data_IF_442646130826
#
_entry.id   IF_442646130826
#
_cell.length_a   1.000
_cell.length_b   1.000
_cell.length_c   1.000
_cell.angle_alpha   90.00
_cell.angle_beta   90.00
_cell.angle_gamma   90.00
#
_symmetry.space_group_name_H-M   'P 1'
#
loop_
_entity.id
_entity.type
_entity.pdbx_description
1 polymer ?
#
# COMPACT_ATOMS: atom_id res chain seq x y z
N UNK A 1 0.15 37.36 27.06
CA UNK A 1 1.49 36.96 28.08
C UNK A 1 2.01 35.87 26.88
N UNK A 2 3.24 36.02 26.43
CA UNK A 2 3.78 34.99 25.59
C UNK A 2 4.42 33.93 27.06
N UNK A 3 3.84 32.72 26.76
CA UNK A 3 4.29 31.78 27.33
C UNK A 3 5.68 31.52 27.13
N UNK A 4 6.85 31.47 27.70
CA UNK A 4 8.02 30.97 27.41
C UNK A 4 7.87 29.16 27.38
N UNK A 5 8.09 28.73 26.51
CA UNK A 5 8.15 27.48 25.54
C UNK A 5 9.24 26.43 26.60
N UNK A 6 9.10 25.70 27.10
CA UNK A 6 9.57 24.95 27.93
C UNK A 6 10.26 23.68 26.83
N UNK A 7 11.67 23.31 27.06
CA UNK A 7 12.36 22.49 25.88
C UNK A 7 11.64 20.87 26.63
N UNK A 8 10.60 20.29 26.06
CA UNK A 8 10.14 18.45 26.68
C UNK A 8 9.66 18.03 25.39
N UNK A 9 10.18 17.29 24.44
CA UNK A 9 10.37 16.35 23.03
C UNK A 9 9.91 16.74 22.42
N UNK A 10 10.20 15.63 21.58
CA UNK A 10 9.76 15.43 19.68
C UNK A 10 8.33 16.46 19.34
N UNK A 11 7.34 16.06 20.36
CA UNK A 11 6.20 16.36 20.28
C UNK A 11 5.42 16.54 21.05
N UNK A 12 4.50 17.42 21.36
CA UNK A 12 3.29 18.22 22.12
C UNK A 12 1.68 18.23 21.76
N UNK A 13 0.94 18.27 23.21
CA UNK A 13 -0.44 17.88 22.93
C UNK A 13 -0.80 18.82 23.62
N UNK A 14 -1.81 19.52 22.87
CA UNK A 14 -2.63 20.39 23.30
C UNK A 14 -4.30 20.05 24.31
N UNK A 15 -4.60 20.84 25.23
CA UNK A 15 -5.86 20.51 26.12
C UNK A 15 -6.56 19.82 25.08
N UNK A 16 -6.88 19.76 23.79
CA UNK A 16 -8.03 19.26 23.04
C UNK A 16 -7.28 17.84 22.71
N UNK A 17 -6.12 17.39 22.98
CA UNK A 17 -5.24 16.39 22.63
C UNK A 17 -5.10 16.20 20.79
N UNK A 18 -4.94 17.30 20.88
CA UNK A 18 -3.95 17.41 19.24
C UNK A 18 -2.38 17.39 19.61
N UNK A 19 -1.82 16.49 18.30
CA UNK A 19 -0.90 16.28 18.73
C UNK A 19 0.00 17.19 17.77
N UNK A 20 1.15 17.67 17.64
CA UNK A 20 1.71 18.52 17.15
C UNK A 20 3.49 18.08 16.99
N UNK A 21 4.13 18.09 16.17
CA UNK A 21 5.43 17.99 15.98
C UNK A 21 6.82 18.96 15.94
N UNK A 22 7.85 19.23 16.43
CA UNK A 22 8.24 20.11 16.81
C UNK A 22 9.06 19.71 15.45
N UNK A 23 9.42 21.32 14.77
CA UNK A 23 10.51 21.40 13.47
C UNK A 23 11.63 20.84 13.13
N UNK A 24 12.42 21.24 14.40
CA UNK A 24 13.71 20.61 14.90
C UNK A 24 13.73 19.29 15.23
N UNK A 25 12.81 18.38 15.03
CA UNK A 25 12.52 16.72 14.86
C UNK A 25 12.07 16.00 13.68
N UNK A 26 11.43 17.05 12.64
CA UNK A 26 11.06 16.47 11.55
C UNK A 26 11.70 16.04 10.34
N UNK A 27 12.78 16.05 10.91
CA UNK A 27 13.81 15.61 9.60
C UNK A 27 13.93 13.96 9.38
N UNK A 28 12.42 13.51 8.50
CA UNK A 28 12.31 12.31 7.96
C UNK A 28 11.20 11.21 8.06
N UNK A 29 10.23 11.79 8.52
CA UNK A 29 8.93 11.44 8.85
C UNK A 29 8.02 12.13 7.58
N UNK A 30 7.32 12.39 7.14
CA UNK A 30 6.06 12.50 6.70
C UNK A 30 5.86 13.77 6.96
N UNK A 31 6.32 15.03 5.82
CA UNK A 31 6.19 16.37 6.53
C UNK A 31 5.06 16.74 6.11
N UNK A 32 4.51 16.46 7.68
CA UNK A 32 2.57 17.07 7.11
C UNK A 32 2.79 18.33 7.31
N UNK A 33 3.49 19.37 6.85
CA UNK A 33 3.78 20.77 6.29
C UNK A 33 3.04 20.47 4.69
N UNK A 34 3.35 19.44 3.75
CA UNK A 34 2.92 19.07 2.42
C UNK A 34 1.38 19.09 2.15
N UNK A 35 1.20 18.77 3.08
CA UNK A 35 -0.73 18.28 3.28
C UNK A 35 -1.65 20.12 3.67
N UNK A 36 -0.81 20.34 3.95
CA UNK A 36 -1.83 21.60 4.63
C UNK A 36 -2.46 21.71 6.32
N UNK A 37 -1.96 20.50 6.73
CA UNK A 37 -2.67 20.17 8.05
C UNK A 37 -1.76 20.49 8.89
N UNK A 38 -2.69 20.95 10.26
CA UNK A 38 -1.84 21.44 11.21
C UNK A 38 -1.61 20.70 12.72
N UNK A 39 -2.52 19.61 12.28
CA UNK A 39 -2.95 18.32 13.65
C UNK A 39 -2.71 17.47 13.35
N UNK A 40 -2.67 16.23 14.14
CA UNK A 40 -2.56 14.85 13.76
C UNK A 40 -3.83 14.20 13.69
N UNK A 41 -5.12 15.34 14.29
CA UNK A 41 -6.48 14.77 13.66
C UNK A 41 -7.22 14.78 12.15
N UNK A 42 -6.63 16.42 11.66
CA UNK A 42 -6.30 16.10 10.16
C UNK A 42 -5.61 14.90 9.50
N UNK A 43 -4.30 15.01 9.82
CA UNK A 43 -3.59 13.54 9.19
C UNK A 43 -4.12 12.57 9.33
N UNK A 44 -4.75 11.81 10.35
CA UNK A 44 -5.33 10.64 10.52
C UNK A 44 -6.67 10.11 9.97
N UNK A 45 -7.63 12.07 9.83
CA UNK A 45 -8.51 12.12 8.87
C UNK A 45 -8.26 12.40 7.23
N UNK A 46 -7.42 12.23 6.82
CA UNK A 46 -6.87 12.33 5.43
C UNK A 46 -6.39 11.31 5.28
N UNK A 47 -6.05 10.26 5.85
CA UNK A 47 -5.05 8.89 5.95
C UNK A 47 -6.44 7.87 5.84
N UNK A 48 -7.53 8.02 6.80
CA UNK A 48 -8.57 7.39 7.05
C UNK A 48 -9.00 7.41 5.41
N UNK A 49 -9.36 8.56 4.99
CA UNK A 49 -10.09 9.07 3.75
C UNK A 49 -9.49 8.32 2.92
N UNK A 50 -7.75 8.64 2.73
CA UNK A 50 -7.36 7.86 1.48
C UNK A 50 -7.18 6.45 1.43
N UNK A 51 -7.43 5.54 2.73
CA UNK A 51 -7.05 4.15 2.85
C UNK A 51 -8.45 3.69 2.31
N UNK A 52 -9.70 3.86 2.52
CA UNK A 52 -10.90 4.34 1.94
C UNK A 52 -11.34 4.63 0.76
N UNK A 53 -10.32 5.59 -0.01
CA UNK A 53 -10.67 5.77 -1.38
C UNK A 53 -9.55 4.58 -2.16
N UNK A 54 -8.76 4.18 -1.58
CA UNK A 54 -7.82 3.10 -2.18
C UNK A 54 -8.50 1.70 -2.30
N UNK A 55 -9.09 1.48 -0.99
CA UNK A 55 -10.05 0.09 -1.00
C UNK A 55 -11.23 0.22 -1.77
N UNK A 56 -12.14 1.32 -1.96
CA UNK A 56 -12.92 1.62 -2.86
C UNK A 56 -12.70 1.39 -4.00
N UNK A 57 -11.51 1.90 -4.45
CA UNK A 57 -10.91 1.71 -5.95
C UNK A 57 -10.44 0.17 -6.50
N UNK A 58 -9.80 -0.37 -5.61
CA UNK A 58 -9.79 -2.05 -5.63
C UNK A 58 -10.87 -2.76 -5.59
N UNK A 59 -12.29 -2.59 -4.85
CA UNK A 59 -13.38 -3.28 -4.90
C UNK A 59 -13.80 -3.02 -6.50
N UNK A 60 -14.35 -1.40 -6.74
CA UNK A 60 -14.69 -1.47 -8.24
C UNK A 60 -13.87 -2.09 -9.23
N UNK A 61 -12.78 -2.01 -9.04
CA UNK A 61 -11.84 -3.06 -10.68
C UNK A 61 -12.08 -4.00 -10.28
N UNK A 62 -12.75 -4.94 -9.25
CA UNK A 62 -13.34 -6.53 -9.48
C UNK A 62 -12.79 -7.11 -8.43
N UNK A 63 -12.53 -6.62 -7.37
CA UNK A 63 -11.62 -7.33 -6.42
C UNK A 63 -12.74 -7.58 -4.79
N UNK A 64 -12.91 -8.93 -5.00
CA UNK A 64 -13.65 -9.79 -3.78
C UNK A 64 -13.38 -9.51 -2.37
N UNK A 65 -14.45 -8.82 -1.89
CA UNK A 65 -13.98 -8.40 -0.22
C UNK A 65 -14.21 -9.56 0.49
N UNK A 66 -12.88 -10.30 0.91
CA UNK A 66 -12.98 -11.60 1.46
C UNK A 66 -11.65 -11.43 2.04
N UNK A 67 -11.56 -12.32 3.67
CA UNK A 67 -10.51 -13.11 3.82
C UNK A 67 -9.93 -13.90 3.33
N UNK A 68 -10.23 -14.02 2.41
CA UNK A 68 -9.50 -15.04 1.04
C UNK A 68 -8.91 -14.62 -0.21
N UNK A 69 -9.14 -13.11 -0.43
CA UNK A 69 -8.34 -12.63 -1.56
C UNK A 69 -7.31 -11.81 -0.72
N UNK A 70 -6.34 -12.06 -1.49
CA UNK A 70 -4.95 -11.72 -1.10
C UNK A 70 -4.43 -10.87 -1.87
N UNK A 71 -3.57 -9.97 -1.03
CA UNK A 71 -2.68 -8.65 -1.99
C UNK A 71 -1.99 -8.20 -1.80
N UNK A 72 -0.53 -8.42 -3.09
CA UNK A 72 0.67 -8.39 -3.09
C UNK A 72 1.22 -6.54 -2.36
N UNK A 73 2.02 -6.47 -1.95
CA UNK A 73 3.01 -5.21 -1.36
C UNK A 73 4.32 -5.76 -2.37
N UNK A 74 4.74 -4.86 -3.13
CA UNK A 74 6.15 -4.90 -3.66
C UNK A 74 7.05 -4.02 -3.38
N UNK A 75 7.46 -3.44 -2.05
CA UNK A 75 8.47 -1.96 -1.66
C UNK A 75 8.78 -2.17 -0.59
N UNK A 76 9.79 -1.08 -0.04
CA UNK A 76 10.34 -0.83 0.63
C UNK A 76 9.28 0.03 2.05
N UNK A 77 9.82 -0.24 3.15
CA UNK A 77 9.20 0.28 4.24
C UNK A 77 8.80 1.87 4.12
N UNK A 78 7.85 2.51 3.79
CA UNK A 78 7.48 3.65 3.85
C UNK A 78 6.09 3.74 3.82
N UNK A 79 5.88 5.11 4.45
CA UNK A 79 4.67 5.73 4.49
C UNK A 79 3.46 5.03 3.48
N UNK A 80 3.76 5.21 2.48
CA UNK A 80 2.75 4.35 0.97
C UNK A 80 2.17 2.75 1.52
N UNK A 81 3.73 2.19 2.36
CA UNK A 81 3.77 0.43 2.32
C UNK A 81 2.64 0.23 3.39
N UNK A 82 2.51 1.68 4.31
CA UNK A 82 1.84 1.39 5.27
C UNK A 82 0.35 1.96 4.80
N UNK A 83 -0.07 2.82 3.72
CA UNK A 83 -1.22 3.20 3.29
C UNK A 83 -2.09 2.14 2.65
N UNK A 84 -1.03 1.37 1.71
CA UNK A 84 -1.48 0.07 1.35
C UNK A 84 -2.36 -0.80 2.08
N UNK A 85 -1.09 -0.89 3.55
CA UNK A 85 -1.58 -2.12 4.70
C UNK A 85 -2.97 -1.68 4.83
N UNK A 86 -3.52 -0.27 5.67
CA UNK A 86 -4.36 -0.13 5.92
C UNK A 86 -5.33 0.66 4.93
N UNK A 87 -5.26 0.34 4.14
CA UNK A 87 -6.43 0.52 2.88
C UNK A 87 -6.92 -1.15 2.77
N UNK A 88 -6.36 -2.21 2.76
CA UNK A 88 -6.99 -3.25 2.39
C UNK A 88 -7.77 -4.43 3.92
N UNK A 89 -7.22 -3.67 4.90
CA UNK A 89 -8.45 -4.19 6.19
C UNK A 89 -9.76 -3.90 6.42
N UNK A 90 -10.17 -2.28 5.87
CA UNK A 90 -11.33 -2.78 6.20
C UNK A 90 -12.28 -3.37 5.27
N UNK A 91 -11.57 -4.14 3.97
CA UNK A 91 -12.11 -4.69 3.05
C UNK A 91 -12.10 -5.89 2.94
N UNK A 92 -11.71 -6.66 4.45
CA UNK A 92 -11.18 -8.12 4.86
C UNK A 92 -10.32 -8.60 3.92
N UNK A 93 -9.58 -7.95 3.15
CA UNK A 93 -8.37 -8.72 2.35
C UNK A 93 -6.75 -8.28 3.33
N UNK A 94 -6.11 -9.53 2.69
CA UNK A 94 -5.13 -10.51 3.58
C UNK A 94 -3.74 -9.30 2.61
N UNK A 95 -3.30 -8.50 2.99
CA UNK A 95 -1.44 -7.93 2.91
C UNK A 95 -0.83 -9.53 2.62
N UNK A 96 0.18 -9.54 1.57
CA UNK A 96 1.25 -10.19 1.36
C UNK A 96 2.44 -9.49 0.74
N UNK A 97 3.19 -9.40 1.90
CA UNK A 97 4.57 -8.66 1.98
C UNK A 97 5.49 -9.28 0.43
N UNK A 98 6.14 -8.95 -0.29
CA UNK A 98 7.19 -8.95 -1.03
C UNK A 98 8.34 -8.00 -0.71
N UNK A 99 9.32 -8.57 -0.37
CA UNK A 99 10.81 -7.90 0.06
C UNK A 99 11.54 -7.59 -1.12
N UNK A 100 12.75 -7.19 -1.08
CA UNK A 100 13.81 -6.59 -1.96
C UNK A 100 14.89 -7.51 -2.19
N UNK A 101 14.56 -8.35 -1.04
CA UNK A 101 15.79 -9.03 -0.84
C UNK A 101 15.51 -11.06 -1.19
N UNK A 102 14.05 -10.48 -1.86
CA UNK A 102 13.37 -12.20 -2.12
C UNK A 102 13.67 -12.17 -3.67
N UNK A 103 14.63 -13.46 -4.32
CA UNK A 103 14.29 -13.57 -5.83
C UNK A 103 13.64 -13.57 -6.83
N UNK A 104 13.73 -13.03 -8.35
CA UNK A 104 12.64 -13.08 -9.24
C UNK A 104 12.06 -14.30 -9.21
N UNK A 105 12.44 -15.61 -9.13
CA UNK A 105 11.70 -17.11 -8.71
C UNK A 105 11.26 -16.94 -7.36
N UNK A 106 11.44 -16.29 -5.81
CA UNK A 106 10.74 -16.05 -5.01
C UNK A 106 9.34 -15.54 -5.53
N UNK A 107 9.64 -14.69 -5.92
CA UNK A 107 8.42 -13.78 -6.29
C UNK A 107 7.29 -14.39 -7.40
N UNK A 108 8.06 -15.17 -8.37
CA UNK A 108 6.95 -15.97 -8.74
C UNK A 108 6.21 -17.34 -8.36
N UNK A 109 6.80 -17.41 -7.27
CA UNK A 109 6.50 -18.63 -6.05
C UNK A 109 5.63 -17.62 -5.41
N UNK A 110 5.85 -16.96 -4.78
CA UNK A 110 4.79 -16.14 -3.73
C UNK A 110 3.43 -16.09 -4.44
N UNK A 111 3.67 -15.22 -5.65
CA UNK A 111 2.36 -14.74 -6.84
C UNK A 111 1.71 -16.12 -7.02
N UNK A 112 1.89 -16.75 -7.09
CA UNK A 112 1.17 -18.23 -7.24
C UNK A 112 0.79 -18.90 -6.24
N UNK A 113 1.48 -19.04 -5.15
CA UNK A 113 1.21 -19.78 -3.80
C UNK A 113 0.60 -19.17 -3.12
N UNK A 114 -0.08 -17.55 -3.20
CA UNK A 114 -0.40 -16.96 -2.54
C UNK A 114 -2.18 -16.36 -3.64
N UNK A 115 -2.03 -16.89 -4.63
CA UNK A 115 -2.87 -16.46 -5.91
C UNK A 115 -3.09 -15.00 -6.14
N UNK A 116 -2.07 -14.67 -6.10
CA UNK A 116 -2.49 -12.82 -6.04
C UNK A 116 -2.64 -12.69 -7.29
N UNK A 117 -3.80 -11.55 -7.32
CA UNK A 117 -4.22 -11.10 -8.75
C UNK A 117 -3.95 -9.75 -8.63
N UNK A 118 -3.18 -8.98 -7.73
CA UNK A 118 -3.13 -7.66 -8.10
C UNK A 118 -1.73 -7.65 -6.60
N UNK A 119 -0.97 -6.17 -7.21
CA UNK A 119 0.51 -6.38 -6.34
C UNK A 119 0.47 -4.91 -6.12
N UNK A 120 1.15 -4.13 -5.39
CA UNK A 120 1.28 -2.57 -5.32
C UNK A 120 2.74 -2.83 -5.50
N UNK A 121 3.50 -1.93 -6.04
CA UNK A 121 5.05 -1.47 -6.24
C UNK A 121 5.01 0.27 -5.91
N UNK A 122 6.05 0.20 -4.78
CA UNK A 122 6.63 1.29 -4.88
C UNK A 122 7.52 2.40 -5.96
N UNK A 123 8.51 1.59 -6.84
CA UNK A 123 8.94 2.31 -8.09
C UNK A 123 8.40 1.35 -9.35
N UNK A 124 9.56 2.04 -9.96
CA UNK A 124 9.28 1.49 -11.39
C UNK A 124 10.43 -0.10 -11.36
N UNK A 125 11.28 -0.14 -10.36
CA UNK A 125 12.04 -1.03 -11.07
C UNK A 125 11.62 -2.28 -10.60
N UNK A 126 10.85 -2.37 -9.42
CA UNK A 126 9.91 -3.56 -8.45
C UNK A 126 8.70 -3.91 -9.74
N UNK A 127 7.87 -2.96 -10.56
CA UNK A 127 7.35 -3.03 -11.48
C UNK A 127 7.65 -3.60 -12.46
N UNK A 128 9.15 -3.44 -13.23
CA UNK A 128 9.34 -4.32 -14.53
C UNK A 128 9.74 -5.51 -13.73
N UNK A 129 10.26 -5.90 -12.48
CA UNK A 129 10.74 -7.11 -12.38
C UNK A 129 9.17 -7.81 -12.48
N UNK A 130 8.28 -7.33 -12.13
CA UNK A 130 7.31 -8.21 -11.97
C UNK A 130 6.50 -8.19 -12.95
N UNK A 131 6.79 -7.20 -14.15
CA UNK A 131 6.20 -7.52 -16.07
C UNK A 131 7.44 -8.93 -16.55
N UNK A 132 8.55 -8.27 -16.38
CA UNK A 132 9.50 -9.57 -16.56
C UNK A 132 9.53 -10.84 -16.11
N UNK A 133 9.21 -11.22 -15.15
CA UNK A 133 8.89 -12.32 -14.36
C UNK A 133 7.64 -13.18 -14.95
N UNK A 134 6.64 -12.26 -15.18
CA UNK A 134 5.11 -12.61 -15.42
C UNK A 134 5.45 -14.13 -16.09
N UNK A 135 4.52 -15.00 -15.65
CA UNK A 135 4.14 -15.90 -16.37
C UNK A 135 2.53 -16.47 -16.44
N UNK A 136 2.21 -16.47 -17.90
CA UNK A 136 1.11 -16.71 -18.06
C UNK A 136 -0.02 -17.63 -17.27
N UNK A 137 0.48 -18.49 -16.96
CA UNK A 137 -0.51 -19.37 -15.48
C UNK A 137 -0.66 -18.53 -14.86
N UNK A 138 0.53 -17.16 -13.98
CA UNK A 138 -0.10 -16.72 -12.99
C UNK A 138 -1.86 -16.37 -13.11
N UNK A 139 -1.91 -16.17 -11.73
CA UNK A 139 -3.50 -15.55 -11.32
C UNK A 139 -3.45 -14.12 -11.28
N UNK A 140 -2.09 -13.24 -11.67
CA UNK A 140 -1.27 -12.10 -11.18
C UNK A 140 -2.47 -11.17 -12.55
N UNK A 141 -3.61 -10.23 -12.61
CA UNK A 141 -3.87 -9.36 -13.85
C UNK A 141 -3.81 -8.51 -13.73
N UNK A 142 -3.39 -7.76 -12.64
CA UNK A 142 -3.07 -5.74 -12.17
C UNK A 142 -1.81 -5.81 -11.60
N UNK A 143 -1.23 -4.41 -11.87
CA UNK A 143 -0.55 -3.94 -11.11
C UNK A 143 -0.67 -2.52 -11.13
N UNK A 144 -0.54 -2.22 -9.21
CA UNK A 144 -1.26 -0.89 -9.30
C UNK A 144 0.64 -0.48 -8.74
N UNK A 145 0.70 1.33 -9.83
CA UNK A 145 1.87 1.63 -9.25
C UNK A 145 2.25 2.79 -8.79
N UNK A 146 2.91 2.97 -7.58
CA UNK A 146 3.14 4.40 -7.03
C UNK A 146 3.65 5.24 -8.20
N UNK A 147 4.57 5.19 -8.73
CA UNK A 147 5.28 5.81 -9.93
C UNK A 147 4.20 5.59 -11.20
N UNK A 148 4.77 6.81 -11.83
CA UNK A 148 3.50 6.66 -13.16
C UNK A 148 4.74 5.74 -14.40
N UNK A 149 4.34 4.90 -15.00
CA UNK A 149 5.36 4.47 -15.51
C UNK A 149 5.44 4.77 -17.27
N UNK A 150 6.22 4.80 -18.06
CA UNK A 150 6.37 5.28 -19.54
C UNK A 150 5.58 4.87 -20.46
N UNK A 151 5.52 4.27 -21.13
CA UNK A 151 4.64 4.17 -22.28
C UNK A 151 4.89 3.02 -23.00
N UNK A 152 6.61 2.91 -22.84
CA UNK A 152 7.59 1.74 -23.17
C UNK A 152 7.09 0.38 -22.09
N UNK A 153 6.83 0.36 -20.87
CA UNK A 153 6.74 -0.09 -19.63
C UNK A 153 4.93 -0.87 -19.75
N UNK A 154 4.56 0.11 -20.14
CA UNK A 154 2.57 -0.22 -19.84
C UNK A 154 2.90 -1.12 -21.37
N UNK A 155 3.34 -0.86 -22.86
CA UNK A 155 3.00 -1.76 -23.58
C UNK A 155 3.68 -3.05 -23.22
N UNK A 156 4.99 -3.03 -22.55
CA UNK A 156 5.11 -4.62 -21.89
C UNK A 156 4.44 -5.84 -21.37
N UNK A 157 3.78 -4.87 -20.02
CA UNK A 157 2.77 -4.91 -19.70
C UNK A 157 1.71 -5.68 -20.08
N UNK A 158 0.74 -4.94 -21.26
CA UNK A 158 -0.13 -5.38 -21.80
C UNK A 158 0.84 -6.47 -22.65
N UNK A 159 1.03 -6.76 -23.40
CA UNK A 159 2.01 -7.79 -24.10
C UNK A 159 1.55 -9.11 -23.28
N UNK A 160 2.01 -8.75 -21.93
CA UNK A 160 1.88 -10.08 -21.20
C UNK A 160 0.64 -10.20 -20.30
N UNK A 161 -0.85 -9.52 -20.93
CA UNK A 161 -1.95 -9.64 -20.49
C UNK A 161 -1.91 -8.53 -18.93
N UNK A 162 -1.26 -8.42 -18.78
CA UNK A 162 -1.43 -7.28 -17.26
C UNK A 162 -1.56 -6.01 -17.51
N UNK A 163 -2.39 -5.42 -16.76
CA UNK A 163 -3.56 -4.21 -16.14
C UNK A 163 -2.50 -3.24 -15.46
N UNK A 164 -1.90 -1.89 -16.20
CA UNK A 164 -1.21 -1.47 -14.94
C UNK A 164 -2.43 -0.40 -14.50
N UNK A 165 -2.64 0.37 -13.28
CA UNK A 165 -3.47 1.18 -12.75
C UNK A 165 -2.35 1.86 -11.73
N UNK A 166 -2.40 3.58 -11.93
CA UNK A 166 -1.75 4.29 -11.47
C UNK A 166 -2.23 4.45 -10.02
N UNK A 167 -1.52 4.66 -9.30
CA UNK A 167 -1.70 4.85 -7.68
C UNK A 167 -2.75 6.47 -7.66
N UNK A 168 -2.72 7.15 -7.95
CA UNK A 168 -3.89 9.16 -8.40
C UNK A 168 -5.18 8.02 -9.19
N UNK A 169 -4.46 7.63 -10.20
CA UNK A 169 -5.80 6.62 -11.02
C UNK A 169 -7.01 6.00 -9.83
N UNK A 170 -6.08 4.74 -9.27
CA UNK A 170 -6.79 4.30 -8.52
C UNK A 170 -7.97 4.72 -6.81
N UNK A 171 -7.34 6.03 -6.59
CA UNK A 171 -8.15 6.63 -6.08
C UNK A 171 -8.76 7.36 -6.62
N UNK A 172 -8.66 8.34 -7.70
CA UNK A 172 -10.12 9.19 -8.20
C UNK A 172 -11.39 7.99 -8.94
N UNK A 173 -11.08 6.64 -9.49
CA UNK A 173 -11.72 5.31 -9.28
C UNK A 173 -12.45 5.22 -8.14
N UNK A 174 -11.31 5.54 -6.66
CA UNK A 174 -12.66 5.17 -5.20
C UNK A 174 -13.35 6.22 -4.98
N UNK A 175 -12.78 7.71 -5.53
CA UNK A 175 -13.49 8.60 -5.04
C UNK A 175 -15.08 8.36 -6.02
N UNK A 176 -14.98 8.10 -6.93
CA UNK A 176 -15.73 7.82 -7.88
C UNK A 176 -17.05 6.89 -7.44
N UNK A 177 -16.41 5.88 -6.88
CA UNK A 177 -16.76 4.57 -6.98
C UNK A 177 -17.14 4.43 -4.86
N UNK A 178 -17.04 5.41 -4.12
CA UNK A 178 -17.25 5.02 -2.85
C UNK A 178 -18.10 3.13 -2.58
N UNK A 179 -17.09 2.75 -1.88
CA UNK A 179 -17.78 1.30 -1.22
C UNK A 179 -17.81 1.10 -0.58
N UNK A 180 -18.91 0.82 0.72
CA UNK A 180 -19.29 0.58 1.85
C UNK A 180 -18.16 -0.89 2.38
N UNK A 181 -17.47 -0.58 3.39
CA UNK A 181 -15.98 -1.34 4.01
C UNK A 181 -16.96 -3.08 4.66
N UNK A 182 -16.06 -3.80 4.78
CA UNK A 182 -16.24 -5.29 5.16
C UNK A 182 -15.46 -5.79 6.25
N UNK A 183 -15.44 -5.52 7.05
CA UNK A 183 -14.41 -5.63 8.11
C UNK A 183 -14.47 -6.60 8.44
N UNK A 184 -12.80 -7.05 8.95
CA UNK A 184 -12.45 -8.61 9.33
C UNK A 184 -13.04 -8.71 10.58
N UNK A 185 -13.20 -9.98 10.90
CA UNK A 185 -12.91 -10.96 12.25
C UNK A 185 -12.05 -10.92 13.27
N UNK A 186 -11.92 -10.81 14.45
CA UNK A 186 -10.54 -10.99 15.41
C UNK A 186 -9.53 -11.95 14.81
N UNK A 187 -10.79 -13.53 14.18
CA UNK A 187 -10.46 -14.55 13.76
C UNK A 187 -9.33 -14.84 12.51
N UNK A 188 -9.76 -13.65 11.86
CA UNK A 188 -9.34 -13.77 10.56
C UNK A 188 -8.02 -13.64 9.86
N UNK A 189 -7.25 -13.54 9.19
CA UNK A 189 -5.84 -13.58 9.01
C UNK A 189 -5.82 -12.25 8.72
N UNK A 190 -4.56 -11.53 9.40
CA UNK A 190 -4.47 -10.16 9.02
C UNK A 190 -3.16 -9.41 8.27
N UNK A 191 -2.31 -10.74 7.87
CA UNK A 191 -1.20 -10.67 6.88
C UNK A 191 -0.50 -11.69 7.15
N UNK A 192 0.12 -12.07 5.79
CA UNK A 192 0.94 -12.75 5.07
C UNK A 192 2.41 -12.23 4.94
N UNK A 193 3.58 -13.03 5.49
CA UNK A 193 5.03 -12.21 5.65
C UNK A 193 5.77 -13.20 5.09
N UNK A 194 6.34 -13.37 4.04
CA UNK A 194 7.37 -14.22 3.36
C UNK A 194 8.58 -14.28 3.68
N UNK A 195 9.01 -15.62 4.10
CA UNK A 195 10.70 -15.13 4.47
C UNK A 195 12.00 -16.06 3.44
N UNK A 196 12.91 -15.49 2.90
CA UNK A 196 13.20 -16.26 2.71
C UNK A 196 14.23 -17.84 2.66
N UNK A 197 13.73 -18.81 2.07
CA UNK A 197 13.80 -20.28 2.96
C UNK A 197 15.18 -20.56 2.96
N UNK A 198 16.50 -21.23 3.83
CA UNK A 198 17.26 -21.26 3.71
C UNK A 198 17.61 -22.63 2.31
N UNK A 199 16.78 -22.94 2.02
CA UNK A 199 16.81 -24.49 0.93
C UNK A 199 15.47 -24.26 -0.10
N UNK A 200 15.09 -23.17 -0.64
CA UNK A 200 14.36 -23.57 -1.51
C UNK A 200 13.39 -22.34 -1.76
N UNK A 201 11.81 -22.65 -1.92
CA UNK A 201 10.80 -21.45 -1.66
C UNK A 201 10.65 -20.70 -0.99
N UNK A 202 10.23 -19.71 -0.74
CA UNK A 202 9.83 -18.87 0.15
C UNK A 202 8.76 -19.63 1.22
N UNK A 203 8.82 -19.25 2.47
CA UNK A 203 7.89 -19.89 3.04
C UNK A 203 6.89 -18.88 4.09
#
# INVERSE_FOLDING_TARGET
MTRTISSKGAVEIDANQHIYAHPEYSNKLFDYRTCGVTTLYEIMNEIYKLTHDIGSGLAHIGLQKSNSTFVGIYGLSSIHYGIFLYSMWPFSWVPVGIYDSISLHGIQFITRHAKLQLIFTDDLHRLRNLIECHEETSPLKTLVSLQKPNDSLVQMAQIKGLRIITYDDLIRIGQAHPTEPLPPKSTDTAVIMYTSGSTGDPK
#
